data_IF_602458520587
#
_entry.id   IF_602458520587
#
_cell.length_a   1.000
_cell.length_b   1.000
_cell.length_c   1.000
_cell.angle_alpha   90.00
_cell.angle_beta   90.00
_cell.angle_gamma   90.00
#
_symmetry.space_group_name_H-M   'P 1'
#
loop_
_entity.id
_entity.type
_entity.pdbx_description
1 polymer ?
#
# COMPACT_ATOMS: atom_id res chain seq x y z
N UNK A 1 32.23 -13.62 -32.40
CA UNK A 1 31.37 -12.83 -31.00
C UNK A 1 31.35 -11.63 -30.99
N UNK A 2 30.06 -10.55 -31.45
CA UNK A 2 29.42 -10.17 -31.95
C UNK A 2 27.73 -9.98 -32.03
N UNK A 3 26.90 -9.08 -30.90
CA UNK A 3 25.82 -9.37 -30.59
C UNK A 3 25.09 -7.61 -31.62
N UNK A 4 24.04 -8.11 -32.40
CA UNK A 4 22.86 -7.65 -32.61
C UNK A 4 21.94 -7.43 -31.95
N UNK A 5 21.51 -6.38 -31.28
CA UNK A 5 20.27 -5.40 -32.24
C UNK A 5 19.45 -5.52 -32.64
N UNK A 6 18.30 -5.86 -32.55
CA UNK A 6 17.53 -4.28 -32.36
C UNK A 6 15.75 -4.83 -31.73
N UNK A 7 15.39 -3.92 -30.42
CA UNK A 7 14.45 -2.18 -30.92
C UNK A 7 13.79 -2.14 -31.35
N UNK A 8 12.10 -2.27 -30.38
CA UNK A 8 11.10 -0.96 -30.87
C UNK A 8 10.71 -1.21 -29.41
N UNK A 9 10.52 -0.05 -29.15
CA UNK A 9 9.85 1.41 -29.03
C UNK A 9 8.33 1.60 -28.62
N UNK A 10 7.71 1.62 -27.70
CA UNK A 10 7.51 3.06 -27.00
C UNK A 10 5.97 2.17 -26.22
N UNK A 11 5.60 3.43 -24.93
CA UNK A 11 5.48 4.76 -24.72
C UNK A 11 5.61 4.67 -23.53
N UNK A 12 6.08 6.02 -22.66
CA UNK A 12 6.16 6.57 -21.51
C UNK A 12 4.83 7.24 -20.82
N UNK A 13 4.44 6.89 -19.91
CA UNK A 13 4.05 8.33 -19.27
C UNK A 13 4.13 8.59 -17.62
N UNK A 14 4.48 9.94 -17.42
CA UNK A 14 4.80 10.74 -16.48
C UNK A 14 4.03 10.52 -15.16
N UNK A 15 4.40 10.24 -13.90
CA UNK A 15 3.82 10.94 -13.40
C UNK A 15 4.61 11.51 -11.99
N UNK A 16 4.73 12.56 -11.80
CA UNK A 16 5.75 13.43 -11.15
C UNK A 16 4.85 13.30 -9.52
N UNK A 17 6.42 13.54 -8.44
CA UNK A 17 5.71 14.17 -7.06
C UNK A 17 5.70 13.33 -6.09
N UNK A 18 6.47 12.74 -5.18
CA UNK A 18 6.52 12.52 -3.44
C UNK A 18 7.42 12.52 -3.24
N UNK A 19 7.87 13.86 -2.99
CA UNK A 19 9.56 13.80 -1.67
C UNK A 19 9.18 14.07 -0.14
N UNK A 20 10.25 12.56 -0.10
CA UNK A 20 10.80 12.60 1.32
C UNK A 20 11.68 11.41 0.85
N UNK A 21 13.04 12.01 1.25
CA UNK A 21 14.06 12.27 2.46
C UNK A 21 13.89 11.85 3.51
N UNK A 22 14.50 10.53 3.81
CA UNK A 22 15.05 9.94 4.77
C UNK A 22 16.38 10.20 5.16
N UNK A 23 16.92 11.22 5.52
CA UNK A 23 18.50 11.12 6.01
C UNK A 23 18.84 11.08 7.31
N UNK A 24 19.21 10.17 7.80
CA UNK A 24 19.64 10.00 9.10
C UNK A 24 21.50 9.85 8.97
N UNK A 25 21.74 11.36 9.48
CA UNK A 25 22.93 11.67 9.64
C UNK A 25 23.57 11.87 10.97
N UNK A 26 24.54 10.32 10.86
CA UNK A 26 25.45 10.59 11.94
C UNK A 26 26.46 11.85 12.00
N UNK A 27 26.04 12.13 13.04
CA UNK A 27 27.74 13.39 13.15
C UNK A 27 27.56 13.82 14.71
N UNK A 28 28.27 13.42 15.28
CA UNK A 28 29.22 14.67 16.07
C UNK A 28 29.33 15.89 15.88
N UNK A 29 28.98 16.98 16.57
CA UNK A 29 29.97 18.58 16.66
C UNK A 29 30.06 19.55 17.99
N UNK A 30 30.45 19.47 18.58
CA UNK A 30 30.74 20.31 19.47
C UNK A 30 30.47 21.71 19.08
N UNK A 31 30.23 23.00 19.84
CA UNK A 31 30.71 24.56 19.99
C UNK A 31 29.60 25.30 18.64
N UNK A 32 28.87 25.92 18.79
CA UNK A 32 29.37 27.70 18.99
C UNK A 32 27.86 28.48 18.83
N UNK A 33 28.37 29.42 19.95
CA UNK A 33 26.99 30.83 19.91
C UNK A 33 27.33 31.48 18.88
N UNK A 34 25.81 32.05 18.74
CA UNK A 34 25.54 33.86 18.87
C UNK A 34 24.07 33.96 18.25
N UNK A 35 23.59 34.71 19.18
CA UNK A 35 22.40 35.84 18.92
C UNK A 35 20.90 35.71 18.59
N UNK A 36 20.39 35.58 18.59
CA UNK A 36 18.88 36.56 18.17
C UNK A 36 17.81 37.24 19.20
N UNK A 37 18.32 38.42 19.46
CA UNK A 37 16.65 39.28 20.37
C UNK A 37 15.91 39.42 19.80
N UNK A 38 14.84 39.16 20.04
CA UNK A 38 13.16 39.78 20.10
C UNK A 38 12.17 38.74 20.73
N UNK A 39 11.30 39.36 21.76
CA UNK A 39 10.71 40.79 21.25
C UNK A 39 9.42 40.64 22.76
N UNK A 40 10.16 41.97 23.64
CA UNK A 40 9.28 41.95 24.84
C UNK A 40 8.01 43.23 24.15
N UNK A 41 6.43 42.36 24.00
CA UNK A 41 5.41 43.44 23.68
C UNK A 41 5.35 44.80 24.26
N UNK A 42 5.30 45.93 23.76
CA UNK A 42 5.17 47.31 24.25
C UNK A 42 4.07 47.35 24.03
N UNK A 43 3.59 47.71 25.51
CA UNK A 43 1.97 48.21 26.08
C UNK A 43 2.72 49.51 25.91
N UNK A 44 1.33 50.15 25.43
CA UNK A 44 1.56 51.29 25.73
C UNK A 44 0.64 52.13 27.19
N UNK A 45 1.21 52.74 27.61
CA UNK A 45 0.36 53.59 28.37
C UNK A 45 0.72 54.96 28.88
N UNK A 46 0.57 56.04 28.10
CA UNK A 46 0.72 57.72 28.15
C UNK A 46 0.23 57.95 29.94
N UNK A 47 2.25 58.29 30.55
CA UNK A 47 1.89 59.41 31.45
C UNK A 47 2.75 60.67 30.90
N UNK A 48 1.56 61.35 30.38
CA UNK A 48 2.10 63.27 30.38
C UNK A 48 3.36 63.59 30.39
N UNK A 49 3.57 63.71 29.44
CA UNK A 49 4.75 64.75 29.24
C UNK A 49 4.79 66.21 29.18
N UNK A 50 5.13 66.95 30.86
CA UNK A 50 5.35 68.00 30.80
C UNK A 50 6.14 68.92 30.65
N UNK A 51 6.80 69.08 29.41
CA UNK A 51 7.83 69.40 28.62
C UNK A 51 7.06 71.35 28.90
N UNK A 52 7.66 71.56 30.23
CA UNK A 52 7.45 72.93 30.11
C UNK A 52 8.67 74.09 30.29
N UNK A 53 8.42 74.19 29.25
CA UNK A 53 9.52 75.50 28.34
C UNK A 53 9.40 76.75 29.38
N UNK A 54 10.71 76.79 30.38
CA UNK A 54 11.29 77.04 30.80
C UNK A 54 12.07 78.26 30.24
N UNK A 55 10.85 79.65 30.45
CA UNK A 55 11.67 81.12 29.95
C UNK A 55 12.96 81.55 30.51
N UNK A 56 14.08 81.60 29.84
CA UNK A 56 15.27 82.45 29.66
C UNK A 56 14.87 83.58 29.76
N UNK A 57 15.54 84.36 30.44
CA UNK A 57 16.11 85.40 30.90
C UNK A 57 15.41 86.98 31.11
N UNK A 58 15.34 87.07 32.30
CA UNK A 58 14.29 88.34 33.09
C UNK A 58 15.09 88.60 34.63
N UNK A 59 16.26 88.22 35.55
CA UNK A 59 16.70 88.40 36.35
C UNK A 59 17.30 89.98 36.72
N UNK A 60 17.00 90.46 37.98
CA UNK A 60 17.62 91.93 37.99
C UNK A 60 18.84 91.79 38.01
N UNK A 61 19.39 92.97 37.73
CA UNK A 61 20.89 93.05 37.93
C UNK A 61 21.60 93.12 39.02
N UNK A 62 22.63 92.43 38.93
CA UNK A 62 23.38 91.61 40.61
C UNK A 62 24.12 92.51 40.52
N UNK A 63 24.15 92.75 42.53
CA UNK A 63 24.81 94.20 42.63
C UNK A 63 26.03 93.76 42.88
N UNK A 64 27.19 94.21 42.03
CA UNK A 64 28.36 93.87 41.72
C UNK A 64 29.10 94.41 43.02
N UNK A 65 30.39 93.89 43.97
CA UNK A 65 30.98 94.72 44.83
C UNK A 65 31.77 95.16 44.16
N UNK A 66 32.69 96.26 45.26
CA UNK A 66 34.13 97.04 44.38
C UNK A 66 34.60 96.38 43.95
N UNK A 67 34.69 95.03 43.72
CA UNK A 67 35.87 94.21 43.16
C UNK A 67 35.64 93.74 41.98
N UNK A 68 33.91 94.04 41.54
CA UNK A 68 33.23 93.29 40.06
C UNK A 68 32.89 91.97 40.43
N UNK A 69 33.27 91.25 40.78
CA UNK A 69 32.36 90.09 41.84
C UNK A 69 31.42 89.89 41.77
N UNK A 70 30.47 88.75 40.85
CA UNK A 70 28.48 88.76 41.32
C UNK A 70 29.05 87.76 42.79
N UNK A 71 27.87 88.60 43.74
CA UNK A 71 28.00 88.08 45.37
C UNK A 71 27.25 86.43 45.12
N UNK A 72 26.69 86.35 43.99
CA UNK A 72 25.71 85.10 43.27
C UNK A 72 27.16 84.18 43.74
N UNK A 73 27.90 84.06 42.63
CA UNK A 73 28.79 82.64 42.14
C UNK A 73 29.85 81.91 43.54
N UNK A 74 30.13 83.12 44.45
CA UNK A 74 31.14 82.12 45.84
C UNK A 74 30.30 81.32 46.39
N UNK A 75 28.58 81.64 46.51
CA UNK A 75 27.33 80.87 47.59
C UNK A 75 27.06 79.58 46.66
N UNK A 76 26.89 79.82 45.25
CA UNK A 76 26.23 78.44 44.86
C UNK A 76 27.66 77.73 44.11
N UNK A 77 28.88 77.66 43.87
CA UNK A 77 30.08 77.55 43.77
C UNK A 77 30.83 76.00 44.99
N UNK A 78 30.46 77.05 45.87
CA UNK A 78 30.71 75.96 47.54
C UNK A 78 29.61 75.19 47.77
N UNK A 79 28.18 75.45 47.66
CA UNK A 79 27.12 74.49 47.26
C UNK A 79 26.81 73.48 46.69
N UNK A 80 27.45 74.00 45.47
CA UNK A 80 27.74 72.72 44.44
C UNK A 80 28.71 71.45 44.21
N UNK A 81 29.57 71.96 45.06
CA UNK A 81 30.81 71.11 45.24
C UNK A 81 30.33 70.29 46.80
N UNK A 82 29.55 70.93 47.68
CA UNK A 82 28.66 70.01 48.44
C UNK A 82 27.97 68.87 48.25
N UNK A 83 27.18 69.82 46.73
CA UNK A 83 25.86 69.20 46.36
C UNK A 83 26.88 67.61 45.32
N UNK A 84 28.07 68.07 44.45
CA UNK A 84 28.81 67.39 44.08
C UNK A 84 29.62 66.31 44.88
N UNK A 85 30.03 66.53 45.93
CA UNK A 85 30.67 65.49 47.46
C UNK A 85 29.43 64.49 47.57
N UNK A 86 28.22 65.08 47.79
CA UNK A 86 27.23 63.99 47.90
C UNK A 86 26.34 63.26 47.46
N UNK A 87 26.51 63.86 46.00
CA UNK A 87 26.09 63.17 44.89
C UNK A 87 27.17 61.79 44.23
N UNK A 88 28.37 62.20 44.85
CA UNK A 88 29.59 61.15 44.77
C UNK A 88 29.21 59.98 46.02
N UNK A 89 28.91 60.65 47.18
CA UNK A 89 28.38 59.53 47.90
C UNK A 89 27.29 59.09 48.07
N UNK A 90 26.40 59.67 47.46
CA UNK A 90 25.06 58.79 46.99
C UNK A 90 25.49 58.06 45.70
N UNK A 91 26.47 57.66 45.13
CA UNK A 91 27.23 56.96 43.63
C UNK A 91 27.89 56.04 44.23
N UNK A 92 28.98 56.43 45.12
CA UNK A 92 29.38 55.61 46.21
C UNK A 92 28.56 54.27 47.19
N UNK A 93 27.48 55.15 47.64
CA UNK A 93 26.43 54.27 48.04
C UNK A 93 25.65 53.16 47.69
N UNK A 94 25.49 53.78 46.39
CA UNK A 94 24.78 53.17 45.17
C UNK A 94 25.33 51.96 44.31
N UNK A 95 26.82 52.31 44.18
CA UNK A 95 27.87 50.86 44.02
C UNK A 95 27.78 50.02 45.53
N UNK A 96 27.94 50.39 46.25
CA UNK A 96 28.23 49.51 47.92
C UNK A 96 27.12 48.53 47.63
N UNK A 97 25.77 49.58 47.53
CA UNK A 97 24.42 48.21 47.78
C UNK A 97 24.40 47.65 45.87
N UNK A 98 24.97 47.64 45.40
CA UNK A 98 24.79 47.18 43.99
C UNK A 98 25.91 45.81 44.32
N UNK A 99 27.05 46.20 44.68
CA UNK A 99 27.93 45.41 44.90
C UNK A 99 27.29 44.21 46.75
N UNK A 100 26.43 44.71 47.44
CA UNK A 100 26.15 43.58 48.27
C UNK A 100 25.31 42.83 47.51
N UNK A 101 24.59 43.60 46.59
CA UNK A 101 22.89 42.72 45.71
C UNK A 101 24.20 41.89 45.18
N UNK A 102 25.02 42.42 44.59
CA UNK A 102 25.40 40.82 43.55
C UNK A 102 25.98 39.76 44.50
N UNK A 103 26.49 39.98 45.27
CA UNK A 103 27.40 38.75 46.52
C UNK A 103 25.80 38.46 46.98
N UNK A 104 25.14 38.94 47.81
CA UNK A 104 23.78 38.26 48.28
C UNK A 104 22.96 37.37 47.32
N UNK A 105 23.33 37.94 45.91
CA UNK A 105 22.60 36.76 44.78
C UNK A 105 23.54 35.25 44.70
N UNK A 106 24.52 36.06 44.31
CA UNK A 106 25.75 34.32 44.84
C UNK A 106 25.85 33.68 45.54
N UNK A 107 25.18 34.07 47.09
CA UNK A 107 24.75 33.63 48.46
C UNK A 107 23.90 32.48 47.98
N UNK A 108 22.65 33.32 47.53
CA UNK A 108 21.09 32.82 46.77
C UNK A 108 21.62 31.70 46.23
N UNK A 109 22.03 32.29 44.85
CA UNK A 109 22.58 30.89 44.11
C UNK A 109 23.09 29.94 44.29
N UNK A 110 24.24 30.14 45.07
CA UNK A 110 25.40 28.95 46.00
C UNK A 110 23.80 28.05 46.83
N UNK A 111 23.26 28.80 47.88
CA UNK A 111 22.43 27.87 48.38
C UNK A 111 21.04 26.92 47.97
N UNK A 112 20.52 27.71 46.58
CA UNK A 112 19.80 26.90 45.69
C UNK A 112 20.25 25.62 44.97
N UNK A 113 21.62 26.14 44.60
CA UNK A 113 22.21 24.63 44.04
C UNK A 113 22.83 24.01 45.50
N UNK A 114 22.96 24.26 47.01
CA UNK A 114 22.90 23.15 47.60
C UNK A 114 21.90 22.12 48.07
N UNK A 115 20.40 22.90 48.05
CA UNK A 115 19.10 22.55 48.18
C UNK A 115 18.71 21.80 47.47
N UNK A 116 19.32 22.03 46.03
CA UNK A 116 18.94 21.78 44.44
C UNK A 116 19.62 20.27 44.64
N UNK A 117 20.94 20.27 44.90
CA UNK A 117 21.56 18.95 45.00
C UNK A 117 21.26 17.89 46.43
N UNK A 118 20.52 18.50 47.26
CA UNK A 118 20.48 17.46 48.69
C UNK A 118 19.04 16.84 48.10
N UNK A 119 17.95 17.71 47.43
CA UNK A 119 16.92 17.08 46.84
C UNK A 119 17.14 16.65 45.32
N UNK A 120 18.04 16.54 44.63
CA UNK A 120 18.71 15.39 43.47
C UNK A 120 18.93 14.50 44.49
N UNK A 121 19.81 14.09 45.38
CA UNK A 121 20.25 13.21 45.64
C UNK A 121 18.97 11.90 46.75
N UNK A 122 18.16 13.19 47.38
CA UNK A 122 17.08 12.32 48.14
C UNK A 122 16.30 11.65 47.20
N UNK A 123 16.09 12.23 45.58
CA UNK A 123 15.27 11.65 44.68
C UNK A 123 15.52 10.24 44.16
N UNK A 124 17.16 10.34 44.30
CA UNK A 124 17.58 9.54 43.60
C UNK A 124 17.69 8.22 44.42
N UNK A 125 18.07 8.16 45.94
CA UNK A 125 17.66 7.68 46.30
C UNK A 125 16.41 6.59 46.45
N UNK A 126 15.26 7.61 46.84
CA UNK A 126 14.15 6.96 46.48
C UNK A 126 13.83 6.33 45.32
N UNK A 127 13.79 7.19 44.29
CA UNK A 127 14.12 6.17 43.05
C UNK A 127 14.96 4.56 43.37
N UNK A 128 16.46 4.70 43.52
CA UNK A 128 16.98 3.20 43.91
C UNK A 128 16.73 2.47 44.59
N UNK A 129 15.67 2.67 45.37
CA UNK A 129 15.00 1.58 46.44
C UNK A 129 13.74 1.26 46.03
N UNK A 130 13.03 1.98 44.68
CA UNK A 130 11.92 1.72 44.23
C UNK A 130 12.44 0.94 42.76
N UNK A 131 13.74 0.96 42.47
CA UNK A 131 14.10 0.47 41.09
C UNK A 131 13.80 -0.71 40.16
N UNK A 132 14.13 -1.67 41.37
CA UNK A 132 13.53 -3.09 41.38
C UNK A 132 12.48 -3.24 40.44
N UNK A 133 11.57 -2.42 41.63
CA UNK A 133 9.95 -2.71 41.44
C UNK A 133 9.62 -2.03 40.06
N UNK A 134 10.30 -0.66 39.72
CA UNK A 134 10.28 -0.13 38.17
C UNK A 134 10.48 -1.03 37.59
N UNK A 135 11.76 -1.72 37.35
CA UNK A 135 12.42 -2.32 36.25
C UNK A 135 11.20 -4.23 36.08
N UNK A 136 10.72 -4.69 37.36
CA UNK A 136 9.98 -5.38 37.27
C UNK A 136 8.78 -5.10 36.38
N UNK A 137 8.40 -4.09 36.89
CA UNK A 137 7.11 -3.10 35.74
C UNK A 137 7.46 -3.42 34.68
N UNK A 138 8.06 -2.64 34.36
CA UNK A 138 8.67 -2.16 32.80
C UNK A 138 8.90 -3.38 31.76
N UNK A 139 9.16 -4.86 32.50
CA UNK A 139 9.91 -5.51 32.08
C UNK A 139 8.61 -6.29 31.83
N UNK A 140 7.55 -6.59 32.89
CA UNK A 140 6.30 -7.29 32.60
C UNK A 140 5.72 -6.59 31.47
N UNK A 141 5.36 -5.24 31.34
CA UNK A 141 5.12 -4.42 30.52
C UNK A 141 5.76 -4.64 29.02
N UNK A 142 6.74 -4.64 29.13
CA UNK A 142 7.54 -5.32 27.65
C UNK A 142 7.12 -6.48 27.15
N UNK A 143 7.31 -7.51 28.27
CA UNK A 143 6.92 -8.98 27.69
C UNK A 143 5.45 -8.97 27.22
N UNK A 144 4.01 -8.19 27.91
CA UNK A 144 2.64 -8.38 27.30
C UNK A 144 3.11 -7.85 25.84
N UNK A 145 3.51 -6.51 25.72
CA UNK A 145 3.73 -6.30 24.64
C UNK A 145 4.37 -6.84 23.54
N UNK A 146 5.65 -7.83 23.69
CA UNK A 146 5.83 -8.37 23.12
C UNK A 146 5.37 -9.69 22.97
N UNK A 147 4.61 -10.57 23.77
CA UNK A 147 3.66 -11.52 23.45
C UNK A 147 2.18 -11.09 22.62
N UNK A 148 2.14 -9.92 22.52
CA UNK A 148 0.79 -9.68 22.20
C UNK A 148 1.08 -9.29 20.78
N UNK A 149 2.44 -8.42 19.74
CA UNK A 149 2.75 -8.67 18.76
C UNK A 149 3.68 -10.01 18.29
N UNK A 150 3.88 -10.94 19.29
CA UNK A 150 4.17 -12.27 18.68
C UNK A 150 2.56 -13.37 18.55
N UNK A 151 2.17 -12.69 18.71
CA UNK A 151 1.03 -13.30 18.60
C UNK A 151 -0.13 -13.07 17.61
N UNK A 152 0.26 -11.91 17.75
CA UNK A 152 -0.52 -11.35 16.44
C UNK A 152 -0.03 -11.52 15.16
N UNK A 153 1.57 -11.61 15.02
CA UNK A 153 2.48 -12.42 13.89
C UNK A 153 2.06 -13.86 13.76
N UNK A 154 2.24 -14.09 14.26
CA UNK A 154 1.82 -15.93 14.45
C UNK A 154 1.00 -16.01 13.61
N UNK A 155 -0.49 -15.12 14.13
CA UNK A 155 -1.76 -14.91 13.66
C UNK A 155 -2.07 -14.94 12.00
N UNK A 156 -1.45 -13.99 11.55
CA UNK A 156 -1.23 -13.45 10.43
C UNK A 156 -0.16 -14.47 9.38
N UNK A 157 0.64 -15.19 9.94
CA UNK A 157 1.61 -15.79 9.45
C UNK A 157 0.38 -17.67 8.99
N UNK A 158 -0.25 -17.80 10.01
CA UNK A 158 -1.21 -19.16 9.93
C UNK A 158 -2.56 -18.49 8.96
N UNK A 159 -2.86 -17.12 8.85
CA UNK A 159 -3.57 -16.36 7.92
C UNK A 159 -3.19 -16.99 6.42
N UNK A 160 -1.78 -16.10 6.45
CA UNK A 160 -1.36 -16.45 5.01
C UNK A 160 -1.14 -17.90 4.41
N UNK A 161 -0.55 -18.70 5.52
CA UNK A 161 -0.71 -20.12 4.93
C UNK A 161 -2.06 -20.93 4.76
N UNK A 162 -3.09 -20.44 5.75
CA UNK A 162 -4.67 -20.91 5.13
C UNK A 162 -4.77 -20.61 3.59
N UNK A 163 -4.25 -19.45 3.58
CA UNK A 163 -4.84 -18.32 1.85
C UNK A 163 -3.84 -19.31 1.25
N UNK A 164 -2.68 -19.57 1.00
CA UNK A 164 -2.26 -20.29 0.37
C UNK A 164 -2.34 -21.45 0.11
N UNK A 165 -3.07 -22.57 1.05
CA UNK A 165 -2.57 -23.43 1.17
C UNK A 165 -4.85 -23.70 0.34
N UNK A 166 -5.65 -22.94 0.75
CA UNK A 166 -6.89 -22.51 0.00
C UNK A 166 -6.23 -22.42 -1.41
N UNK A 167 -6.15 -21.08 -1.88
CA UNK A 167 -5.91 -20.86 -3.37
C UNK A 167 -5.39 -22.09 -4.47
N UNK A 168 -4.17 -22.68 -3.46
CA UNK A 168 -4.20 -23.95 -4.34
C UNK A 168 -5.27 -24.92 -4.15
N UNK A 169 -5.67 -25.31 -3.56
CA UNK A 169 -6.77 -26.33 -3.59
C UNK A 169 -8.49 -25.61 -4.63
N UNK A 170 -8.13 -24.34 -4.69
CA UNK A 170 -9.33 -23.78 -5.22
C UNK A 170 -8.74 -23.78 -6.83
N UNK A 171 -7.18 -23.39 -7.10
CA UNK A 171 -6.59 -23.85 -8.15
C UNK A 171 -6.41 -25.44 -8.97
N UNK A 172 -6.43 -26.22 -8.32
CA UNK A 172 -6.60 -27.76 -8.46
C UNK A 172 -7.59 -27.83 -8.41
N UNK A 173 -8.82 -27.94 -7.65
CA UNK A 173 -10.42 -28.18 -7.93
C UNK A 173 -10.61 -27.37 -9.84
N UNK A 174 -9.88 -26.05 -9.65
CA UNK A 174 -10.23 -25.43 -11.11
C UNK A 174 -9.28 -26.50 -12.51
N UNK A 175 -8.52 -27.16 -12.24
CA UNK A 175 -8.07 -27.64 -13.17
C UNK A 175 -8.58 -29.09 -13.44
N UNK A 176 -9.16 -29.50 -12.05
CA UNK A 176 -9.74 -30.56 -12.23
C UNK A 176 -11.13 -30.74 -12.79
N UNK A 177 -11.64 -29.68 -12.99
CA UNK A 177 -13.29 -29.35 -13.48
C UNK A 177 -12.94 -28.94 -14.75
N UNK A 178 -11.93 -28.56 -15.25
CA UNK A 178 -11.36 -28.30 -16.79
C UNK A 178 -10.98 -29.51 -17.52
N UNK A 179 -10.27 -30.59 -16.78
CA UNK A 179 -10.11 -31.71 -17.21
C UNK A 179 -10.94 -32.64 -17.67
N UNK A 180 -12.42 -32.72 -16.29
CA UNK A 180 -13.35 -33.20 -16.31
C UNK A 180 -13.88 -32.76 -17.62
N UNK A 181 -14.03 -31.50 -18.06
CA UNK A 181 -14.69 -31.23 -19.07
C UNK A 181 -14.34 -31.57 -20.19
N UNK A 182 -12.97 -31.45 -20.41
CA UNK A 182 -12.22 -31.92 -21.76
C UNK A 182 -12.68 -33.44 -21.83
N UNK A 183 -12.65 -33.89 -20.91
CA UNK A 183 -12.93 -35.78 -20.87
C UNK A 183 -13.90 -35.98 -21.35
N UNK A 184 -15.24 -35.19 -20.45
CA UNK A 184 -16.61 -35.05 -21.18
C UNK A 184 -16.39 -34.77 -22.46
N UNK A 185 -15.82 -34.19 -23.19
CA UNK A 185 -16.11 -33.61 -24.45
C UNK A 185 -15.30 -34.51 -25.53
N UNK A 186 -14.17 -35.28 -25.13
CA UNK A 186 -13.64 -36.37 -25.69
C UNK A 186 -14.73 -37.79 -25.93
N UNK A 187 -14.86 -38.14 -24.84
CA UNK A 187 -16.22 -38.62 -24.32
C UNK A 187 -17.39 -38.67 -25.57
N UNK A 188 -17.68 -37.37 -25.66
CA UNK A 188 -18.96 -37.16 -26.58
C UNK A 188 -18.36 -36.99 -28.14
N UNK A 189 -16.79 -37.12 -28.01
CA UNK A 189 -17.01 -36.93 -29.79
C UNK A 189 -16.35 -38.17 -29.74
N UNK A 190 -16.02 -39.41 -29.07
CA UNK A 190 -15.75 -40.55 -29.46
C UNK A 190 -17.02 -41.01 -29.49
N UNK A 191 -18.12 -41.02 -29.01
CA UNK A 191 -19.60 -41.56 -29.32
C UNK A 191 -19.53 -41.55 -30.86
N UNK A 192 -19.67 -40.03 -30.70
CA UNK A 192 -20.26 -39.75 -32.20
C UNK A 192 -19.46 -40.39 -33.29
N UNK A 193 -17.73 -40.66 -32.71
CA UNK A 193 -17.51 -41.56 -34.20
C UNK A 193 -17.91 -42.87 -34.35
N UNK A 194 -18.17 -43.11 -32.92
CA UNK A 194 -18.33 -44.77 -32.52
C UNK A 194 -19.71 -45.12 -33.47
N UNK A 195 -20.53 -44.25 -32.80
CA UNK A 195 -22.22 -43.99 -34.22
C UNK A 195 -21.83 -43.81 -35.69
N UNK A 196 -21.23 -43.08 -35.90
CA UNK A 196 -20.89 -42.34 -37.52
C UNK A 196 -20.35 -44.14 -37.61
N UNK A 197 -19.71 -44.71 -37.57
CA UNK A 197 -19.06 -45.90 -37.87
C UNK A 197 -19.71 -47.25 -37.96
N UNK A 198 -20.97 -46.80 -36.82
CA UNK A 198 -21.93 -47.97 -36.49
C UNK A 198 -23.02 -47.96 -37.86
N UNK A 199 -22.92 -46.71 -38.12
CA UNK A 199 -24.06 -46.50 -38.79
C UNK A 199 -23.32 -46.60 -40.28
N UNK A 200 -22.24 -46.14 -40.79
CA UNK A 200 -21.46 -46.90 -41.94
C UNK A 200 -21.60 -48.18 -42.11
N UNK A 201 -21.35 -49.48 -40.79
CA UNK A 201 -21.29 -50.73 -41.14
C UNK A 201 -22.56 -51.11 -41.35
N UNK A 202 -23.27 -50.35 -40.48
CA UNK A 202 -25.16 -50.75 -41.18
C UNK A 202 -25.63 -50.91 -42.45
N UNK A 203 -24.91 -49.44 -43.12
CA UNK A 203 -25.44 -49.47 -44.73
C UNK A 203 -24.43 -50.17 -45.15
N UNK A 204 -23.30 -50.42 -45.48
CA UNK A 204 -22.92 -51.86 -46.01
C UNK A 204 -23.10 -52.86 -46.13
N UNK A 205 -23.46 -53.82 -44.49
CA UNK A 205 -24.50 -54.51 -44.27
C UNK A 205 -25.47 -54.41 -45.19
N UNK A 206 -26.06 -53.68 -45.49
CA UNK A 206 -27.92 -53.63 -46.08
C UNK A 206 -27.33 -53.40 -47.77
N UNK A 207 -26.49 -52.74 -47.90
CA UNK A 207 -25.78 -52.84 -49.41
C UNK A 207 -25.16 -54.15 -49.87
N UNK A 208 -24.86 -55.46 -48.88
CA UNK A 208 -24.58 -56.61 -48.90
C UNK A 208 -25.90 -57.53 -49.11
N UNK A 209 -26.70 -57.00 -48.34
CA UNK A 209 -27.93 -57.94 -48.03
C UNK A 209 -28.64 -57.42 -49.30
N UNK A 210 -29.07 -56.66 -49.91
CA UNK A 210 -29.69 -56.46 -50.70
C UNK A 210 -28.92 -57.20 -52.48
N UNK A 211 -27.69 -56.89 -52.21
CA UNK A 211 -26.93 -58.04 -53.25
C UNK A 211 -27.28 -59.26 -53.62
N UNK A 212 -27.29 -59.07 -52.21
CA UNK A 212 -27.85 -60.91 -51.58
C UNK A 212 -29.09 -61.36 -52.34
N UNK A 213 -29.77 -60.34 -52.15
CA UNK A 213 -31.65 -60.96 -52.39
C UNK A 213 -31.48 -60.38 -54.47
N UNK A 214 -31.07 -59.45 -54.72
CA UNK A 214 -30.78 -58.99 -56.31
C UNK A 214 -29.86 -60.91 -56.72
N UNK A 215 -29.59 -61.55 -56.21
CA UNK A 215 -28.74 -62.59 -56.49
C UNK A 215 -29.44 -63.72 -56.69
N UNK A 216 -30.27 -63.39 -55.36
CA UNK A 216 -31.85 -64.83 -55.38
C UNK A 216 -32.54 -64.64 -56.18
N UNK A 217 -33.03 -63.32 -56.30
CA UNK A 217 -33.69 -63.29 -57.54
C UNK A 217 -33.28 -63.15 -58.80
N UNK A 218 -32.89 -63.26 -59.24
CA UNK A 218 -31.39 -63.33 -60.20
C UNK A 218 -31.64 -64.94 -60.76
N UNK A 219 -31.31 -65.76 -59.33
CA UNK A 219 -31.29 -67.10 -59.72
C UNK A 219 -32.46 -67.50 -59.67
N UNK A 220 -33.76 -67.22 -59.51
CA UNK A 220 -35.17 -67.75 -59.74
C UNK A 220 -35.48 -67.39 -60.69
N UNK A 221 -35.64 -65.85 -61.25
CA UNK A 221 -36.03 -65.68 -62.91
C UNK A 221 -35.01 -66.62 -63.91
N UNK A 222 -33.61 -67.28 -63.74
CA UNK A 222 -33.07 -67.81 -64.62
C UNK A 222 -33.76 -69.43 -64.37
N UNK A 223 -34.11 -70.10 -62.94
CA UNK A 223 -34.82 -70.79 -63.05
C UNK A 223 -36.20 -70.77 -63.88
N UNK A 224 -37.04 -70.07 -63.41
CA UNK A 224 -38.07 -69.11 -64.16
C UNK A 224 -37.96 -69.87 -65.83
N UNK A 225 -37.17 -69.27 -66.04
CA UNK A 225 -36.83 -68.96 -67.45
C UNK A 225 -36.06 -70.39 -68.15
N UNK A 226 -35.57 -71.35 -67.55
CA UNK A 226 -34.59 -72.42 -68.14
C UNK A 226 -36.16 -73.36 -67.95
N UNK A 227 -37.46 -73.45 -66.88
CA UNK A 227 -38.40 -73.84 -66.77
C UNK A 227 -39.57 -74.08 -68.00
N UNK A 228 -39.69 -72.48 -68.53
CA UNK A 228 -40.15 -72.57 -69.70
C UNK A 228 -39.98 -72.69 -70.90
N UNK A 229 -38.15 -72.41 -70.61
CA UNK A 229 -37.84 -73.71 -71.91
C UNK A 229 -37.98 -74.35 -72.09
N UNK A 230 -38.13 -75.62 -71.18
CA UNK A 230 -37.99 -76.84 -70.91
C UNK A 230 -39.74 -76.98 -71.59
N UNK A 231 -40.77 -76.70 -70.82
CA UNK A 231 -41.80 -76.18 -70.89
C UNK A 231 -42.23 -75.98 -72.71
N UNK A 232 -41.15 -74.97 -73.07
CA UNK A 232 -41.81 -74.90 -74.61
C UNK A 232 -41.28 -76.00 -75.47
N UNK A 233 -40.12 -76.63 -74.64
CA UNK A 233 -39.48 -77.72 -75.77
C UNK A 233 -40.12 -78.69 -75.53
N UNK A 234 -40.94 -79.24 -74.70
CA UNK A 234 -42.07 -79.98 -74.52
C UNK A 234 -43.13 -79.76 -75.15
N UNK A 235 -43.90 -78.90 -75.05
CA UNK A 235 -45.25 -78.25 -76.09
C UNK A 235 -44.32 -78.45 -77.80
N UNK A 236 -43.58 -77.77 -78.16
CA UNK A 236 -42.81 -78.36 -79.15
C UNK A 236 -42.22 -79.89 -79.78
N UNK A 237 -41.98 -80.68 -78.83
CA UNK A 237 -41.50 -81.62 -79.56
C UNK A 237 -42.64 -82.70 -78.78
N UNK A 238 -43.70 -82.27 -78.65
CA UNK A 238 -45.15 -83.19 -78.41
C UNK A 238 -44.83 -84.15 -77.19
N UNK A 239 -44.17 -83.98 -75.90
CA UNK A 239 -44.14 -85.05 -75.29
C UNK A 239 -44.86 -85.01 -74.13
N UNK A 240 -45.41 -86.00 -74.05
CA UNK A 240 -46.27 -86.01 -72.24
C UNK A 240 -48.20 -85.05 -73.03
N UNK A 241 -49.09 -85.55 -73.78
CA UNK A 241 -50.31 -84.84 -73.70
C UNK A 241 -50.37 -83.72 -74.34
N UNK A 242 -49.44 -82.93 -74.69
CA UNK A 242 -49.80 -81.62 -75.17
C UNK A 242 -49.89 -81.40 -76.42
N UNK A 243 -50.35 -82.49 -77.13
CA UNK A 243 -50.82 -82.18 -78.52
C UNK A 243 -52.29 -82.38 -78.34
N UNK A 244 -53.17 -81.11 -78.58
CA UNK A 244 -54.79 -81.33 -78.51
C UNK A 244 -55.36 -82.20 -79.94
N UNK A 245 -55.92 -83.19 -79.31
CA UNK A 245 -56.66 -83.98 -79.94
C UNK A 245 -57.52 -83.55 -80.81
N UNK A 246 -57.14 -83.54 -82.07
CA UNK A 246 -57.99 -83.07 -83.15
C UNK A 246 -58.64 -84.11 -83.60
N UNK A 247 -59.85 -84.13 -83.29
CA UNK A 247 -61.05 -84.81 -83.28
C UNK A 247 -61.60 -84.14 -84.83
N UNK A 248 -61.38 -85.12 -86.34
CA UNK A 248 -62.20 -84.63 -87.45
C UNK A 248 -63.37 -85.28 -87.29
N UNK A 249 -64.51 -84.97 -87.57
CA UNK A 249 -65.62 -85.88 -87.93
C UNK A 249 -65.97 -86.06 -89.22
N UNK A 250 -65.08 -87.26 -90.02
CA UNK A 250 -65.67 -87.64 -91.39
C UNK A 250 -66.86 -87.48 -91.54
N UNK A 251 -67.47 -86.84 -92.13
CA UNK A 251 -68.83 -87.33 -92.72
C UNK A 251 -68.55 -88.13 -93.77
N UNK A 252 -69.13 -89.40 -93.39
CA UNK A 252 -69.40 -90.40 -94.35
C UNK A 252 -70.30 -89.99 -95.34
N UNK A 253 -69.91 -90.30 -96.86
CA UNK A 253 -71.20 -89.87 -98.07
C UNK A 253 -70.49 -91.51 -98.87
N UNK A 254 -71.74 -92.23 -98.56
CA UNK A 254 -72.12 -93.40 -99.53
C UNK A 254 -70.99 -94.84 -99.92
#
# INVERSE_FOLDING_TARGET
MGRSRSRSASRSKHSKHSRKRSRSRSKSKSSKKRSRSKELKRSRRSRSRSDSRRDRGGSPPDRTDMFGRTLSKRNTDEKQKREEEERRAEIESQSQIRQQEIEERLIEEETARRVEELVARRVEEELEKRRDEIEHEVLRRVEEAKHIMEAQLLQELERQRQAELNAQKAREVEEKSKREELERILEENNRKIADAQAKLAEDQLRIVEEQRKIHEERMKLEQERQKQQKEEQRMILGKGKSRPRLSFTLKATE
#
